data_IF_671918850375
#
_entry.id   IF_671918850375
#
_cell.length_a   1.000
_cell.length_b   1.000
_cell.length_c   1.000
_cell.angle_alpha   90.00
_cell.angle_beta   90.00
_cell.angle_gamma   90.00
#
_symmetry.space_group_name_H-M   'P 1'
#
loop_
_entity.id
_entity.type
_entity.pdbx_description
1 polymer ?
#
# COMPACT_ATOMS: atom_id res chain seq x y z
N UNK A 1 28.59 5.92 10.14
CA UNK A 1 27.70 4.52 9.29
C UNK A 1 26.32 4.79 10.80
N UNK A 2 26.20 5.87 10.90
CA UNK A 2 24.30 6.02 11.63
C UNK A 2 23.56 6.28 10.85
N UNK A 3 23.40 6.95 9.82
CA UNK A 3 22.37 7.37 8.45
C UNK A 3 21.35 6.32 7.83
N UNK A 4 22.50 4.88 7.61
CA UNK A 4 21.82 3.79 6.92
C UNK A 4 20.69 3.05 7.79
N UNK A 5 20.57 3.34 9.16
CA UNK A 5 19.82 2.73 9.95
C UNK A 5 18.43 3.38 10.19
N UNK A 6 18.18 4.83 9.82
CA UNK A 6 17.16 5.92 9.68
C UNK A 6 16.42 5.72 8.72
N UNK A 7 17.16 5.95 7.35
CA UNK A 7 16.64 6.13 6.23
C UNK A 7 15.54 4.53 6.44
N UNK A 8 17.18 3.57 6.52
CA UNK A 8 15.56 2.17 6.59
C UNK A 8 14.95 1.63 7.13
N UNK A 9 14.56 2.47 9.18
CA UNK A 9 13.67 2.07 9.75
C UNK A 9 12.51 3.48 8.99
N UNK A 10 12.78 4.28 8.36
CA UNK A 10 11.65 5.32 8.03
C UNK A 10 10.88 4.03 6.44
N UNK A 11 12.06 3.89 6.11
CA UNK A 11 11.13 3.18 4.69
C UNK A 11 10.54 1.74 5.17
N UNK A 12 10.89 1.09 6.39
CA UNK A 12 10.13 0.53 7.16
C UNK A 12 8.72 1.06 7.41
N UNK A 13 8.95 2.08 7.86
CA UNK A 13 7.59 2.10 8.69
C UNK A 13 6.65 2.73 8.00
N UNK A 14 7.05 3.21 6.73
CA UNK A 14 6.15 3.64 5.54
C UNK A 14 5.63 2.53 4.90
N UNK A 15 6.39 1.47 4.58
CA UNK A 15 5.79 0.32 3.90
C UNK A 15 4.69 0.08 4.92
N UNK A 16 5.17 -0.37 6.28
CA UNK A 16 3.83 -0.87 6.98
C UNK A 16 2.42 -0.27 7.09
N UNK A 17 3.24 0.87 6.95
CA UNK A 17 1.88 1.92 6.51
C UNK A 17 1.14 1.55 5.46
N UNK A 18 1.48 1.38 4.37
CA UNK A 18 0.91 0.75 3.10
C UNK A 18 0.31 0.00 3.33
N UNK A 19 1.02 -0.97 3.81
CA UNK A 19 0.53 -2.25 3.88
C UNK A 19 -1.00 -2.07 4.62
N UNK A 20 -1.00 -1.99 5.28
CA UNK A 20 -2.14 -1.20 6.72
C UNK A 20 -3.44 -0.48 5.78
N UNK A 21 -3.12 -0.04 5.32
CA UNK A 21 -3.75 1.19 3.86
C UNK A 21 -4.25 -0.16 2.64
N UNK A 22 -3.56 -0.58 2.51
CA UNK A 22 -3.74 -1.93 1.19
C UNK A 22 -4.89 -2.67 1.93
N UNK A 23 -4.17 -3.27 3.21
CA UNK A 23 -5.64 -4.18 3.81
C UNK A 23 -6.86 -3.59 4.21
N UNK A 24 -7.24 -2.49 4.41
CA UNK A 24 -8.19 -1.71 4.77
C UNK A 24 -8.73 -1.38 3.69
N UNK A 25 -7.91 -0.54 2.68
CA UNK A 25 -9.15 -0.19 1.14
C UNK A 25 -9.60 -1.87 0.70
N UNK A 26 -9.09 -3.30 0.85
CA UNK A 26 -9.50 -4.10 0.09
C UNK A 26 -10.68 -4.98 0.98
N UNK A 27 -10.65 -4.83 2.27
CA UNK A 27 -11.95 -4.65 3.30
C UNK A 27 -12.95 -3.51 2.68
N UNK A 28 -13.07 -2.57 2.36
CA UNK A 28 -13.78 -1.51 2.04
C UNK A 28 -14.09 -1.71 0.72
N UNK A 29 -13.38 -2.30 -0.60
CA UNK A 29 -13.85 -2.95 -1.53
C UNK A 29 -14.81 -3.78 -1.42
N UNK A 30 -14.51 -4.42 -0.30
CA UNK A 30 -15.33 -6.13 -0.39
C UNK A 30 -16.72 -5.42 0.31
N UNK A 31 -16.59 -4.46 1.22
CA UNK A 31 -18.33 -4.14 2.10
C UNK A 31 -18.36 -3.37 0.78
N UNK A 32 -18.08 -2.27 0.19
CA UNK A 32 -18.80 -1.72 -0.99
C UNK A 32 -19.52 -2.33 -2.04
N UNK A 33 -18.88 -3.65 -2.17
CA UNK A 33 -19.62 -4.57 -3.07
C UNK A 33 -20.59 -5.39 -2.69
N UNK A 34 -20.76 -5.83 -1.38
CA UNK A 34 -21.61 -6.29 -0.58
C UNK A 34 -22.87 -5.42 -0.19
N UNK A 35 -22.48 -4.14 -0.48
CA UNK A 35 -23.54 -3.03 -0.46
C UNK A 35 -24.16 -2.80 -1.90
N UNK A 36 -23.81 -3.22 -2.99
CA UNK A 36 -24.01 -3.25 -4.18
C UNK A 36 -24.15 -1.46 -4.79
N UNK A 37 -22.60 -1.05 -4.54
CA UNK A 37 -22.43 0.17 -4.89
C UNK A 37 -22.06 0.20 -6.43
N UNK A 38 -21.91 1.69 -7.09
CA UNK A 38 -21.73 1.39 -8.44
C UNK A 38 -20.96 0.70 -8.88
N UNK A 39 -20.52 0.74 -10.20
CA UNK A 39 -19.41 -0.34 -10.62
C UNK A 39 -18.00 0.83 -10.77
N UNK A 40 -18.78 1.89 -11.14
CA UNK A 40 -17.36 2.99 -11.26
C UNK A 40 -16.83 3.19 -9.66
N UNK A 41 -17.29 3.13 -8.87
CA UNK A 41 -16.96 3.61 -7.33
C UNK A 41 -16.04 1.83 -6.97
N UNK A 42 -16.21 0.47 -7.68
CA UNK A 42 -15.50 0.06 -6.96
C UNK A 42 -14.40 -0.35 -8.27
N UNK A 43 -14.35 0.46 -9.43
CA UNK A 43 -13.18 0.36 -9.96
C UNK A 43 -11.91 1.46 -9.49
N UNK A 44 -12.79 2.46 -9.44
CA UNK A 44 -12.04 3.71 -8.54
C UNK A 44 -11.46 3.02 -7.38
N UNK A 45 -11.90 2.19 -6.48
CA UNK A 45 -11.30 1.87 -5.14
C UNK A 45 -10.12 0.99 -5.94
N UNK A 46 -10.68 -0.15 -6.72
CA UNK A 46 -9.52 -1.13 -7.26
C UNK A 46 -8.05 -0.27 -7.88
N UNK A 47 -8.49 1.11 -8.72
CA UNK A 47 -7.00 1.75 -9.14
C UNK A 47 -6.28 2.11 -7.97
N UNK A 48 -6.98 2.59 -6.81
CA UNK A 48 -6.47 3.46 -5.73
C UNK A 48 -5.44 1.89 -5.04
N UNK A 49 -6.50 0.83 -4.63
CA UNK A 49 -5.52 -0.08 -4.63
C UNK A 49 -4.01 -1.39 -5.27
N UNK A 50 -4.22 -0.93 -6.64
CA UNK A 50 -3.33 -1.08 -7.35
C UNK A 50 -2.16 0.06 -7.42
N UNK A 51 -2.73 1.35 -7.37
CA UNK A 51 -1.24 1.70 -6.54
C UNK A 51 -0.67 1.60 -5.05
N UNK A 52 -1.32 1.36 -4.09
CA UNK A 52 -0.53 0.92 -3.07
C UNK A 52 0.19 -0.35 -2.81
N UNK A 53 -0.47 -0.78 -4.01
CA UNK A 53 0.71 -2.36 -4.42
C UNK A 53 1.70 -1.90 -5.21
N UNK A 54 1.65 -1.35 -6.18
CA UNK A 54 3.22 -0.61 -7.00
C UNK A 54 3.73 0.26 -5.98
N UNK A 55 3.60 1.19 -5.10
CA UNK A 55 4.28 1.60 -4.29
C UNK A 55 5.05 0.86 -3.16
N UNK A 56 4.33 -0.27 -2.50
CA UNK A 56 5.15 -1.37 -1.86
C UNK A 56 5.70 -1.95 -2.55
N UNK A 57 5.94 -2.37 -3.44
CA UNK A 57 6.94 -3.15 -4.26
C UNK A 57 7.87 -2.16 -4.88
N UNK A 58 8.43 -0.75 -4.99
CA UNK A 58 8.70 -0.16 -5.71
C UNK A 58 9.83 0.50 -4.02
N UNK A 59 9.19 0.49 -2.68
CA UNK A 59 9.51 0.30 -1.83
C UNK A 59 10.27 -0.69 -0.76
N UNK A 60 9.46 -2.44 -1.41
CA UNK A 60 10.37 -3.11 -1.40
C UNK A 60 11.63 -3.36 -1.78
N UNK A 61 11.94 -2.51 -3.52
CA UNK A 61 12.35 -3.03 -4.07
C UNK A 61 14.05 -1.89 -3.69
N UNK A 62 13.63 -0.74 -3.26
CA UNK A 62 14.35 0.25 -2.51
C UNK A 62 14.99 -0.46 -1.52
N UNK A 63 14.29 -1.05 -0.56
CA UNK A 63 14.79 -1.59 0.81
C UNK A 63 16.21 -2.74 0.17
N UNK A 64 15.63 -3.93 -0.88
CA UNK A 64 16.21 -4.23 -1.38
C UNK A 64 18.04 -4.06 -1.86
N UNK A 65 17.83 -3.19 -2.53
CA UNK A 65 18.93 -2.32 -3.04
C UNK A 65 19.43 -1.64 -1.94
N UNK A 66 19.19 -1.21 -1.16
CA UNK A 66 20.04 -0.49 0.25
C UNK A 66 20.54 -1.62 1.53
N UNK A 67 20.07 -3.14 1.39
CA UNK A 67 20.61 -3.78 2.34
C UNK A 67 21.64 -4.82 1.59
#
# INVERSE_FOLDING_TARGET
>A
MENYSAEHNELVNQLRALYKKHRELDNFIVQRYNEYAPNEEIVRLKTKKLWYKDEIHRLETNLRTLA
#
